data_IF_634565381948
#
_entry.id   IF_634565381948
#
_cell.length_a   1.000
_cell.length_b   1.000
_cell.length_c   1.000
_cell.angle_alpha   90.00
_cell.angle_beta   90.00
_cell.angle_gamma   90.00
#
_symmetry.space_group_name_H-M   'P 1'
#
loop_
_entity.id
_entity.type
_entity.pdbx_description
1 polymer ?
#
# COMPACT_ATOMS: atom_id res chain seq x y z
N UNK A 1 1.66 -19.51 -6.13
CA UNK A 1 1.34 -20.33 -4.94
C UNK A 1 2.20 -20.04 -3.73
N UNK A 2 2.58 -19.15 -3.47
CA UNK A 2 3.08 -17.88 -2.48
C UNK A 2 5.19 -18.65 -2.09
N UNK A 3 5.23 -18.72 -1.03
CA UNK A 3 6.54 -19.06 -0.02
C UNK A 3 6.60 -20.81 -1.26
N UNK A 4 6.08 -21.45 -1.46
CA UNK A 4 6.21 -22.84 -2.14
C UNK A 4 7.09 -22.52 -3.51
N UNK A 5 6.56 -21.67 -3.61
CA UNK A 5 7.53 -21.05 -5.30
C UNK A 5 8.71 -21.31 -5.24
N UNK A 6 9.97 -20.71 -3.80
CA UNK A 6 10.94 -20.39 -3.98
C UNK A 6 11.63 -21.90 -2.78
N UNK A 7 10.57 -22.29 -2.09
CA UNK A 7 11.21 -23.99 -1.20
C UNK A 7 11.11 -25.33 -1.66
N UNK A 8 9.57 -25.35 -2.41
CA UNK A 8 9.52 -26.22 -2.88
C UNK A 8 8.53 -26.95 -2.10
N UNK A 9 8.60 -26.83 -0.26
CA UNK A 9 7.77 -27.72 0.70
C UNK A 9 6.15 -27.63 0.48
N UNK A 10 5.39 -28.23 0.20
CA UNK A 10 3.84 -28.48 0.19
C UNK A 10 3.63 -28.15 1.69
N UNK A 11 3.85 -27.60 2.83
CA UNK A 11 3.71 -26.86 4.17
C UNK A 11 4.00 -25.64 3.57
N UNK A 12 4.27 -24.95 2.46
CA UNK A 12 4.49 -23.39 2.26
C UNK A 12 3.80 -22.96 1.24
N UNK A 13 2.90 -23.86 0.96
CA UNK A 13 1.40 -23.33 0.11
C UNK A 13 0.61 -22.54 1.00
N UNK A 14 0.52 -21.13 -0.41
CA UNK A 14 -0.45 -20.26 0.18
C UNK A 14 0.38 -18.98 1.29
N UNK A 15 1.19 -19.64 1.64
CA UNK A 15 2.28 -18.91 2.65
C UNK A 15 2.66 -17.39 2.29
N UNK A 16 2.50 -16.29 2.62
CA UNK A 16 2.53 -15.11 2.32
C UNK A 16 3.57 -14.63 3.10
N UNK A 17 4.45 -13.11 2.59
CA UNK A 17 5.34 -12.39 3.96
C UNK A 17 3.80 -11.70 4.36
N UNK A 18 4.20 -10.91 5.40
CA UNK A 18 3.31 -10.08 5.81
C UNK A 18 3.76 -8.64 5.44
N UNK A 19 3.14 -8.41 4.78
CA UNK A 19 3.26 -6.71 4.29
C UNK A 19 3.32 -5.68 5.26
N UNK A 20 4.38 -4.26 5.17
CA UNK A 20 4.86 -3.76 6.45
C UNK A 20 3.51 -2.73 6.25
N UNK A 21 3.18 -1.63 6.97
CA UNK A 21 1.66 -0.87 7.05
C UNK A 21 1.90 0.55 7.15
N UNK A 22 3.28 0.60 6.83
CA UNK A 22 3.51 2.02 6.46
C UNK A 22 3.01 2.40 5.37
N UNK A 23 2.96 3.80 5.25
CA UNK A 23 2.04 4.35 4.04
C UNK A 23 1.13 3.25 2.98
N UNK A 24 0.48 2.02 4.05
CA UNK A 24 -0.71 1.57 3.89
C UNK A 24 -1.68 2.04 2.63
N UNK A 25 -1.87 3.43 3.30
CA UNK A 25 -3.49 4.43 2.73
C UNK A 25 -2.98 4.45 1.49
N UNK A 26 -2.14 4.76 0.93
CA UNK A 26 -1.69 5.32 -0.90
C UNK A 26 -1.53 3.59 -1.60
N UNK A 27 -1.41 2.68 -0.57
CA UNK A 27 -0.72 1.64 -1.86
C UNK A 27 -2.00 0.66 -2.11
N UNK A 28 -2.84 1.12 -2.04
CA UNK A 28 -4.06 0.26 -2.29
C UNK A 28 -3.90 -0.12 -4.54
N UNK A 29 -4.21 -1.29 -4.63
CA UNK A 29 -4.89 -2.18 -3.93
C UNK A 29 -4.37 -3.02 -2.97
N UNK A 30 -4.95 -3.78 -2.14
CA UNK A 30 -4.82 -4.39 -0.86
C UNK A 30 -4.88 -6.09 -1.04
N UNK A 31 -4.35 -6.36 -0.11
CA UNK A 31 -3.63 -7.85 -0.35
C UNK A 31 -2.71 -8.43 -1.47
N UNK A 32 -2.09 -9.39 -1.13
CA UNK A 32 -1.03 -10.36 -2.20
C UNK A 32 -1.58 -10.80 -3.80
N UNK A 33 -2.78 -10.26 -4.05
CA UNK A 33 -3.75 -10.63 -5.66
C UNK A 33 -4.30 -9.16 -5.66
N UNK A 34 -4.38 -8.20 -4.95
CA UNK A 34 -4.59 -6.71 -5.06
C UNK A 34 -6.15 -7.02 -5.24
N UNK A 35 -7.45 -7.80 -4.70
CA UNK A 35 -8.51 -7.95 -4.45
C UNK A 35 -9.31 -7.26 -3.88
N UNK A 36 -8.38 -6.46 -3.00
CA UNK A 36 -9.41 -5.20 -2.61
C UNK A 36 -9.33 -4.10 -2.15
N UNK A 37 -10.34 -2.85 -2.79
CA UNK A 37 -9.47 -1.46 -3.03
C UNK A 37 -9.90 -0.73 -2.18
N UNK A 38 -9.60 -0.91 -0.50
CA UNK A 38 -9.70 -0.13 0.32
C UNK A 38 -9.63 -0.83 1.77
N UNK A 39 -9.08 0.31 2.58
CA UNK A 39 -9.17 -0.77 3.72
C UNK A 39 -9.84 -0.93 4.70
N UNK A 40 -10.98 -0.32 4.65
CA UNK A 40 -12.22 -0.80 5.29
C UNK A 40 -12.43 -2.24 4.94
N UNK A 41 -12.32 -2.39 3.58
CA UNK A 41 -12.79 -4.06 3.17
C UNK A 41 -11.70 -4.92 3.57
N UNK A 42 -10.35 -4.38 3.55
CA UNK A 42 -9.33 -5.08 4.57
C UNK A 42 -9.80 -5.35 6.32
N UNK A 43 -10.06 -4.17 6.38
CA UNK A 43 -10.55 -4.63 8.14
C UNK A 43 -11.74 -5.41 8.48
N UNK A 44 -12.89 -5.42 7.31
CA UNK A 44 -13.70 -6.50 7.51
C UNK A 44 -13.43 -7.56 6.92
N UNK A 45 -12.23 -8.16 6.12
CA UNK A 45 -12.19 -9.37 5.47
C UNK A 45 -11.47 -9.98 6.75
N UNK A 46 -10.54 -9.40 7.57
CA UNK A 46 -9.91 -9.72 8.74
C UNK A 46 -10.74 -10.17 9.81
N UNK A 47 -11.66 -9.27 10.12
CA UNK A 47 -12.72 -9.87 11.18
C UNK A 47 -13.66 -10.59 11.19
N UNK A 48 -13.73 -10.66 9.55
CA UNK A 48 -14.48 -12.33 9.34
C UNK A 48 -14.22 -13.25 9.13
N UNK A 49 -13.04 -13.41 10.10
CA UNK A 49 -12.26 -14.58 9.35
C UNK A 49 -11.17 -14.85 8.10
N UNK A 50 -11.59 -13.94 7.12
CA UNK A 50 -10.98 -14.02 5.95
C UNK A 50 -11.30 -14.69 5.26
N UNK A 51 -10.46 -15.39 3.83
CA UNK A 51 -10.73 -16.86 3.05
C UNK A 51 -9.90 -18.16 3.80
N UNK A 52 -11.24 -18.86 4.94
CA UNK A 52 -10.89 -19.84 5.09
C UNK A 52 -10.21 -20.90 4.77
N UNK A 53 -9.29 -21.55 5.60
CA UNK A 53 -8.20 -22.69 4.41
C UNK A 53 -8.36 -23.98 5.29
N UNK A 54 -7.92 -24.73 4.80
CA UNK A 54 -7.12 -25.96 5.82
C UNK A 54 -6.00 -25.67 6.61
N UNK A 55 -5.26 -25.31 6.32
CA UNK A 55 -3.58 -24.94 7.13
C UNK A 55 -3.74 -23.51 8.12
N UNK A 56 -5.35 -23.05 8.21
CA UNK A 56 -5.15 -21.68 8.89
C UNK A 56 -4.63 -21.88 10.19
N UNK A 57 -3.46 -20.66 10.86
CA UNK A 57 -3.23 -21.19 11.77
C UNK A 57 -4.07 -20.45 13.56
N UNK A 58 -4.42 -20.99 14.35
CA UNK A 58 -5.56 -20.81 15.05
C UNK A 58 -5.62 -19.65 16.03
N UNK A 59 -4.59 -19.11 15.40
CA UNK A 59 -4.80 -17.56 15.99
C UNK A 59 -5.53 -16.85 14.74
N UNK A 60 -6.42 -17.02 13.82
CA UNK A 60 -7.06 -16.23 12.92
C UNK A 60 -8.04 -16.81 13.55
N UNK A 61 -9.14 -15.92 13.64
CA UNK A 61 -10.35 -16.09 14.82
C UNK A 61 -11.52 -15.01 14.00
N UNK A 62 -13.12 -15.08 14.09
CA UNK A 62 -13.54 -13.59 13.97
C UNK A 62 -13.31 -12.62 15.14
N UNK A 63 -12.89 -11.66 14.54
CA UNK A 63 -12.57 -10.76 15.91
C UNK A 63 -14.30 -10.11 16.59
N UNK A 64 -15.21 -9.77 15.71
CA UNK A 64 -16.49 -9.49 16.30
C UNK A 64 -16.51 -8.25 16.03
N UNK A 65 -16.12 -7.48 15.55
CA UNK A 65 -15.61 -5.99 15.52
C UNK A 65 -16.79 -5.26 16.15
N UNK A 66 -16.82 -3.87 16.31
CA UNK A 66 -18.38 -3.02 16.24
C UNK A 66 -17.68 -2.04 15.14
N UNK A 67 -18.60 -1.75 14.71
CA UNK A 67 -18.38 -0.44 13.60
C UNK A 67 -17.47 1.08 14.50
N UNK A 68 -17.92 0.89 15.57
CA UNK A 68 -16.86 1.98 16.48
C UNK A 68 -15.05 1.72 16.64
N UNK A 69 -15.02 0.65 16.79
CA UNK A 69 -13.36 -0.34 16.18
C UNK A 69 -12.88 -0.03 14.89
N UNK A 70 -13.82 -0.72 14.21
CA UNK A 70 -13.22 -0.71 12.52
C UNK A 70 -12.77 1.20 12.65
N UNK A 71 -13.87 1.96 12.96
CA UNK A 71 -13.24 3.07 12.20
C UNK A 71 -12.15 3.72 13.45
N UNK A 72 -11.56 2.87 14.52
CA UNK A 72 -10.49 2.98 15.36
C UNK A 72 -9.56 2.89 14.53
N UNK A 73 -10.01 1.48 14.29
CA UNK A 73 -8.35 1.23 13.05
C UNK A 73 -7.88 2.05 12.34
N UNK A 74 -9.22 2.08 11.28
CA UNK A 74 -9.00 3.04 10.56
C UNK A 74 -8.12 3.93 10.99
N UNK A 75 -8.71 4.64 11.37
CA UNK A 75 -7.88 6.38 12.10
C UNK A 75 -6.35 5.64 12.67
N UNK A 76 -6.20 4.44 12.70
CA UNK A 76 -4.91 3.97 13.43
C UNK A 76 -3.99 4.04 12.38
N UNK A 77 -4.20 3.22 11.54
CA UNK A 77 -3.84 3.05 9.84
C UNK A 77 -3.41 4.23 9.38
N UNK A 78 -4.40 5.44 9.11
CA UNK A 78 -3.53 6.85 8.64
C UNK A 78 -2.56 7.06 9.43
N UNK A 79 -2.37 7.33 10.46
CA UNK A 79 -1.09 7.65 11.31
C UNK A 79 -0.28 7.28 10.74
N UNK A 80 -0.04 5.81 10.29
CA UNK A 80 1.56 5.11 9.63
C UNK A 80 1.79 5.95 8.28
N UNK A 81 1.03 7.05 7.60
CA UNK A 81 1.56 7.51 6.11
C UNK A 81 2.47 8.57 6.56
N UNK A 82 3.40 8.68 5.81
CA UNK A 82 4.41 10.02 5.82
C UNK A 82 3.83 11.50 5.14
N UNK A 83 4.15 12.55 6.45
CA UNK A 83 3.64 13.68 6.12
C UNK A 83 4.54 14.43 4.78
N UNK A 84 5.41 14.16 4.53
CA UNK A 84 6.28 14.63 3.05
C UNK A 84 6.39 13.67 1.81
N UNK A 85 4.69 13.03 1.34
CA UNK A 85 5.16 12.04 0.29
C UNK A 85 4.76 13.21 -0.59
N UNK A 86 3.55 14.12 -0.11
CA UNK A 86 3.07 15.12 -0.95
C UNK A 86 4.01 16.02 -1.28
N UNK A 87 4.73 16.66 -0.53
CA UNK A 87 5.87 17.34 -0.55
C UNK A 87 7.30 16.80 -1.52
N UNK A 88 7.53 15.32 -1.21
CA UNK A 88 8.37 15.16 -2.20
C UNK A 88 8.04 14.60 -3.99
N UNK A 89 6.68 14.88 -3.90
CA UNK A 89 6.05 14.90 -5.08
C UNK A 89 6.14 15.98 -6.02
N UNK A 90 5.72 17.00 -5.11
CA UNK A 90 5.76 18.52 -5.35
C UNK A 90 7.08 19.13 -6.16
N UNK A 91 8.02 18.59 -5.19
CA UNK A 91 9.44 18.71 -5.22
C UNK A 91 9.98 17.99 -6.76
N UNK A 92 10.00 17.12 -7.02
CA UNK A 92 10.11 16.31 -8.26
C UNK A 92 9.34 16.80 -9.40
N UNK A 93 7.96 17.09 -8.93
CA UNK A 93 7.47 17.61 -10.40
C UNK A 93 7.71 19.37 -10.61
N UNK A 94 7.79 20.06 -9.50
CA UNK A 94 8.43 21.22 -9.75
C UNK A 94 10.18 21.36 -10.29
N UNK A 95 11.00 20.73 -10.18
CA UNK A 95 11.96 20.38 -10.14
C UNK A 95 12.21 20.19 -11.97
N UNK A 96 11.39 19.07 -12.60
CA UNK A 96 11.77 18.64 -14.00
C UNK A 96 10.94 20.46 -14.86
N UNK A 97 9.69 21.11 -13.93
CA UNK A 97 9.52 22.27 -15.16
C UNK A 97 10.33 23.45 -15.21
N UNK A 98 11.30 23.55 -13.50
CA UNK A 98 12.55 24.24 -13.82
C UNK A 98 13.41 24.02 -15.06
N UNK A 99 13.83 22.30 -15.64
CA UNK A 99 14.98 22.01 -16.14
C UNK A 99 13.90 22.48 -17.35
N UNK A 100 12.83 22.04 -17.96
CA UNK A 100 12.89 22.93 -19.12
C UNK A 100 12.52 23.94 -19.21
N UNK A 101 12.28 24.85 -18.57
CA UNK A 101 12.01 26.61 -18.54
C UNK A 101 13.63 27.31 -18.55
N UNK A 102 14.28 26.72 -17.80
CA UNK A 102 16.43 26.65 -18.41
C UNK A 102 16.56 26.37 -19.42
N UNK A 103 16.33 25.06 -19.77
CA UNK A 103 16.83 24.88 -21.31
C UNK A 103 15.53 25.55 -22.41
N UNK A 104 14.42 26.45 -22.14
CA UNK A 104 13.60 26.84 -23.76
C UNK A 104 14.55 28.19 -23.12
N UNK A 105 14.50 28.73 -22.04
CA UNK A 105 15.26 30.32 -22.34
C UNK A 105 16.43 30.59 -22.60
N UNK A 106 17.30 29.46 -22.49
CA UNK A 106 18.66 28.97 -22.84
C UNK A 106 18.45 29.49 -24.63
N UNK A 107 17.70 28.64 -25.14
CA UNK A 107 17.30 28.67 -26.67
C UNK A 107 16.79 30.34 -26.84
N UNK A 108 16.17 30.57 -26.45
CA UNK A 108 15.45 31.71 -27.05
C UNK A 108 16.99 32.82 -26.95
N UNK A 109 17.93 33.20 -25.72
CA UNK A 109 18.67 34.01 -25.84
C UNK A 109 19.90 33.66 -27.11
N UNK A 110 19.94 32.53 -27.46
CA UNK A 110 20.80 31.98 -28.75
C UNK A 110 20.18 32.29 -29.75
N UNK A 111 19.03 32.37 -30.07
CA UNK A 111 18.33 32.89 -31.86
C UNK A 111 18.23 34.42 -31.90
N UNK A 112 18.49 35.57 -30.66
CA UNK A 112 18.33 36.75 -30.51
C UNK A 112 20.02 37.33 -30.22
N UNK A 113 20.86 36.45 -30.91
CA UNK A 113 22.31 37.05 -31.39
C UNK A 113 22.58 36.97 -32.98
#
# INVERSE_FOLDING_TARGET
>A
MGLYEITQDPADRWKYRTSSLRNVVLTSPYVHNGALQGLAAVINFYDLYGIANRKQPPLIRPLWLTLAEKQKMLSFLQTLNSADVDKLVDDVMNASTRDHQVACSAKISASQR
#
